data_IF_367968517129
#
_entry.id   IF_367968517129
#
_cell.length_a   1.000
_cell.length_b   1.000
_cell.length_c   1.000
_cell.angle_alpha   90.00
_cell.angle_beta   90.00
_cell.angle_gamma   90.00
#
_symmetry.space_group_name_H-M   'P 1'
#
loop_
_entity.id
_entity.type
_entity.pdbx_description
1 polymer ?
#
# COMPACT_ATOMS: atom_id res chain seq x y z
N UNK A 1 9.35 1.46 18.34
CA UNK A 1 8.04 1.56 17.38
C UNK A 1 9.08 1.22 15.68
N UNK A 2 8.26 1.09 14.99
CA UNK A 2 8.57 0.62 13.56
C UNK A 2 7.55 0.92 12.50
N UNK A 3 8.07 1.73 11.46
CA UNK A 3 7.00 1.98 10.45
C UNK A 3 7.43 0.84 9.34
N UNK A 4 5.99 -0.40 9.43
CA UNK A 4 5.99 -0.97 8.41
C UNK A 4 4.30 -1.87 7.85
N UNK A 5 4.38 -2.37 6.85
CA UNK A 5 3.17 -2.95 6.25
C UNK A 5 2.93 -3.92 7.51
N UNK A 6 1.05 -3.79 7.39
CA UNK A 6 0.08 -5.01 8.11
C UNK A 6 0.87 -6.16 7.84
N UNK A 7 1.65 -6.50 6.97
CA UNK A 7 2.27 -8.23 7.09
C UNK A 7 3.03 -8.36 7.97
N UNK A 8 3.91 -7.55 8.90
CA UNK A 8 4.41 -7.77 9.90
C UNK A 8 3.64 -8.42 10.87
N UNK A 9 2.63 -8.73 11.03
CA UNK A 9 1.65 -9.30 12.39
C UNK A 9 1.45 -10.58 11.84
N UNK A 10 2.27 -11.03 10.51
CA UNK A 10 2.18 -12.80 10.80
C UNK A 10 3.66 -13.07 11.21
N UNK A 11 4.06 -11.97 11.66
CA UNK A 11 5.96 -12.64 12.13
C UNK A 11 5.70 -12.32 13.60
N UNK A 12 4.58 -11.79 13.97
CA UNK A 12 5.02 -11.37 16.01
C UNK A 12 4.90 -12.57 16.62
N UNK A 13 6.17 -12.82 17.42
CA UNK A 13 5.89 -14.13 17.92
C UNK A 13 4.67 -14.34 18.95
N UNK A 14 3.81 -14.82 19.65
CA UNK A 14 2.99 -15.44 20.19
C UNK A 14 3.22 -14.57 21.43
N UNK A 15 4.52 -14.82 22.17
CA UNK A 15 4.32 -14.09 23.82
C UNK A 15 4.50 -12.61 23.96
N UNK A 16 4.62 -12.01 22.20
CA UNK A 16 4.39 -10.53 22.35
C UNK A 16 2.96 -10.54 21.54
N UNK A 17 2.04 -11.24 21.47
CA UNK A 17 0.62 -10.74 20.72
C UNK A 17 0.09 -10.09 21.61
N UNK A 18 0.09 -9.63 23.02
CA UNK A 18 -0.68 -8.50 23.95
C UNK A 18 -0.35 -7.67 24.17
N UNK A 19 1.37 -7.20 23.81
CA UNK A 19 2.07 -6.37 23.86
C UNK A 19 2.18 -5.91 22.67
N UNK A 20 1.56 -5.85 21.33
CA UNK A 20 1.61 -5.72 20.47
C UNK A 20 0.34 -4.74 19.86
N UNK A 21 0.62 -3.34 19.72
CA UNK A 21 -0.41 -2.39 18.82
C UNK A 21 0.30 -1.60 17.64
N UNK A 22 -0.25 -0.97 17.00
CA UNK A 22 -0.13 -0.18 15.74
C UNK A 22 -0.89 1.04 15.69
N UNK A 23 -0.48 2.27 15.42
CA UNK A 23 -1.31 3.47 14.59
C UNK A 23 -0.78 3.96 13.93
N UNK A 24 -1.41 5.23 13.11
CA UNK A 24 -1.35 5.74 12.29
C UNK A 24 0.62 6.78 12.35
N UNK A 25 1.07 7.09 11.51
CA UNK A 25 1.90 8.07 11.59
C UNK A 25 1.83 9.44 12.13
N UNK A 26 2.87 9.71 12.90
CA UNK A 26 2.20 11.05 13.43
C UNK A 26 2.13 12.33 12.46
N UNK A 27 1.02 13.38 12.42
CA UNK A 27 0.37 14.34 12.03
C UNK A 27 1.67 15.36 12.33
N UNK A 28 2.29 15.16 11.09
CA UNK A 28 3.30 16.81 11.16
C UNK A 28 2.96 18.13 10.64
N UNK A 29 1.67 18.00 10.04
CA UNK A 29 0.99 18.99 9.08
C UNK A 29 0.05 18.95 9.02
N UNK A 30 -1.09 19.95 9.81
CA UNK A 30 -2.56 19.80 9.87
C UNK A 30 -3.56 20.19 8.74
N UNK A 31 -2.58 20.72 7.83
CA UNK A 31 -3.06 21.10 6.76
C UNK A 31 -2.71 20.08 5.34
N UNK A 32 -2.18 18.94 5.64
CA UNK A 32 -1.61 18.08 4.85
C UNK A 32 -2.91 17.05 5.24
N UNK A 33 -3.96 16.62 4.25
CA UNK A 33 -4.87 15.30 4.68
C UNK A 33 -4.09 14.20 5.15
N UNK A 34 -4.96 13.09 5.71
CA UNK A 34 -4.70 11.78 6.40
C UNK A 34 -4.70 11.11 5.23
N UNK A 35 -3.47 10.50 4.56
CA UNK A 35 -2.80 9.88 3.58
C UNK A 35 -2.52 8.49 3.82
N UNK A 36 -2.77 7.34 3.80
CA UNK A 36 -2.29 5.72 4.12
C UNK A 36 -1.28 5.22 2.69
N UNK A 37 -0.06 4.29 3.24
CA UNK A 37 0.34 3.53 2.26
C UNK A 37 -0.59 2.24 2.24
N UNK A 38 -1.34 2.12 0.91
CA UNK A 38 -2.24 1.16 0.89
C UNK A 38 -1.95 0.22 -0.46
N UNK A 39 -1.21 -0.50 -0.82
CA UNK A 39 -1.31 -1.57 -2.14
C UNK A 39 -1.92 -2.22 -2.48
N UNK A 40 -3.04 -1.74 -3.35
CA UNK A 40 -4.14 -2.74 -3.86
C UNK A 40 -4.25 -3.53 -5.02
N UNK A 41 -4.10 -4.37 -4.56
CA UNK A 41 -4.10 -5.74 -6.17
C UNK A 41 -5.55 -5.72 -6.77
N UNK A 42 -5.70 -6.31 -7.48
CA UNK A 42 -6.77 -5.83 -8.81
C UNK A 42 -6.95 -6.38 -10.03
N UNK A 43 -7.91 -7.13 -10.33
CA UNK A 43 -8.14 -7.71 -11.77
C UNK A 43 -8.26 -6.78 -13.01
N UNK A 44 -8.09 -6.88 -13.85
CA UNK A 44 -8.56 -6.23 -14.97
C UNK A 44 -8.71 -7.39 -16.41
N UNK A 45 -9.52 -7.01 -17.26
CA UNK A 45 -9.78 -7.51 -18.38
C UNK A 45 -9.07 -6.80 -19.74
N UNK A 46 -8.16 -7.51 -20.57
CA UNK A 46 -7.29 -7.50 -21.50
C UNK A 46 -8.69 -6.81 -22.36
N UNK A 47 -8.05 -6.10 -23.10
CA UNK A 47 -8.36 -5.23 -24.18
C UNK A 47 -9.17 -6.13 -25.54
N UNK A 48 -8.06 -7.54 -25.37
CA UNK A 48 -7.96 -8.60 -26.91
C UNK A 48 -8.45 -9.47 -25.90
N UNK A 49 -8.89 -9.49 -24.90
CA UNK A 49 -9.71 -11.04 -24.42
C UNK A 49 -10.42 -11.60 -25.20
N UNK A 50 -10.30 -12.91 -25.38
CA UNK A 50 -10.82 -13.66 -26.65
C UNK A 50 -12.60 -13.62 -25.63
N UNK A 51 -12.90 -14.03 -24.56
CA UNK A 51 -14.17 -14.12 -24.28
C UNK A 51 -14.29 -13.30 -23.20
N UNK A 52 -14.64 -11.93 -23.32
CA UNK A 52 -14.84 -10.67 -22.52
C UNK A 52 -16.19 -10.98 -21.43
N UNK A 53 -17.54 -11.67 -21.66
CA UNK A 53 -18.10 -12.37 -21.11
C UNK A 53 -18.25 -13.11 -19.91
N UNK A 54 -16.93 -14.27 -20.20
CA UNK A 54 -17.05 -14.46 -19.23
C UNK A 54 -16.43 -13.96 -18.09
N UNK A 55 -15.09 -13.04 -18.92
CA UNK A 55 -14.31 -12.30 -17.99
C UNK A 55 -15.00 -11.83 -17.16
N UNK A 56 -16.33 -11.03 -17.51
CA UNK A 56 -16.83 -9.75 -16.70
C UNK A 56 -17.70 -10.73 -15.68
N UNK A 57 -18.45 -12.00 -16.32
CA UNK A 57 -19.09 -12.91 -14.98
C UNK A 57 -18.00 -13.07 -14.12
N UNK A 58 -16.41 -13.50 -14.53
CA UNK A 58 -15.87 -13.84 -13.37
C UNK A 58 -15.29 -12.50 -12.04
N UNK A 59 -15.46 -11.30 -13.03
CA UNK A 59 -15.25 -10.05 -11.93
C UNK A 59 -16.16 -9.82 -11.20
N UNK A 60 -17.56 -10.23 -11.75
CA UNK A 60 -18.63 -10.02 -10.81
C UNK A 60 -18.64 -11.23 -10.05
N UNK A 61 -18.13 -12.19 -10.03
CA UNK A 61 -18.49 -13.22 -8.65
C UNK A 61 -17.04 -12.63 -8.06
N UNK A 62 -15.49 -12.13 -8.40
CA UNK A 62 -14.84 -12.07 -7.37
C UNK A 62 -15.31 -10.46 -6.55
N UNK A 63 -16.41 -9.85 -6.96
CA UNK A 63 -16.63 -8.36 -6.35
C UNK A 63 -18.03 -8.86 -5.63
N UNK A 64 -18.52 -9.97 -5.45
CA UNK A 64 -19.32 -10.65 -4.74
C UNK A 64 -18.98 -10.83 -3.33
N UNK A 65 -20.01 -10.83 -2.09
CA UNK A 65 -19.78 -10.68 -0.62
C UNK A 65 -18.89 -12.13 -0.68
N UNK A 66 -19.68 -13.22 -1.08
CA UNK A 66 -18.96 -14.57 -0.85
C UNK A 66 -17.46 -14.45 -1.43
N UNK A 67 -16.83 -14.15 -2.71
CA UNK A 67 -15.58 -13.82 -2.93
C UNK A 67 -15.09 -13.07 -2.30
N UNK A 68 -15.14 -11.83 -1.35
CA UNK A 68 -14.84 -11.18 -0.78
C UNK A 68 -14.74 -11.70 0.54
N UNK A 69 -15.50 -12.31 1.40
CA UNK A 69 -15.26 -13.18 2.81
C UNK A 69 -14.39 -13.86 2.31
N UNK A 70 -14.20 -15.10 1.21
CA UNK A 70 -13.40 -15.86 1.56
C UNK A 70 -11.99 -15.33 1.40
N UNK A 71 -11.57 -14.53 0.10
CA UNK A 71 -10.42 -13.52 0.92
C UNK A 71 -10.10 -12.92 2.05
N UNK A 72 -11.02 -12.48 2.43
CA UNK A 72 -11.09 -12.22 3.94
C UNK A 72 -10.70 -12.54 4.81
N UNK A 73 -10.82 -14.72 4.81
CA UNK A 73 -10.85 -14.96 5.77
C UNK A 73 -9.11 -16.06 5.44
N UNK A 74 -8.90 -15.75 4.42
CA UNK A 74 -7.97 -16.02 3.75
C UNK A 74 -6.33 -15.68 4.18
N UNK A 75 -6.43 -14.27 3.98
CA UNK A 75 -5.18 -13.53 4.10
C UNK A 75 -5.12 -12.36 5.02
N UNK A 76 -3.93 -12.24 5.38
CA UNK A 76 -3.63 -11.32 6.72
C UNK A 76 -3.82 -10.15 5.98
N UNK A 77 -4.77 -9.51 4.99
CA UNK A 77 -4.63 -8.16 4.52
C UNK A 77 -6.30 -7.60 4.22
N UNK A 78 -7.21 -6.82 4.48
CA UNK A 78 -8.32 -6.53 4.16
C UNK A 78 -8.53 -6.47 2.62
N UNK A 79 -9.80 -6.40 2.37
CA UNK A 79 -10.00 -6.39 1.12
C UNK A 79 -11.07 -5.12 0.86
N UNK A 80 -11.13 -4.85 -0.49
CA UNK A 80 -11.78 -3.66 -0.23
C UNK A 80 -13.14 -3.67 -1.30
N UNK A 81 -13.63 -3.98 0.42
CA UNK A 81 -15.43 -4.02 0.21
C UNK A 81 -15.81 -3.38 1.87
N UNK A 82 -17.23 -2.70 1.52
CA UNK A 82 -18.00 -1.68 2.19
C UNK A 82 -18.48 -2.53 3.40
N UNK A 83 -18.73 -3.72 3.21
CA UNK A 83 -19.09 -4.58 4.42
C UNK A 83 -18.01 -5.58 4.90
N UNK A 84 -16.70 -5.07 4.71
CA UNK A 84 -15.64 -5.78 5.77
C UNK A 84 -15.42 -6.16 7.05
N UNK A 85 -15.60 -7.15 7.44
CA UNK A 85 -15.34 -7.38 8.57
C UNK A 85 -15.10 -8.65 8.85
N UNK A 86 -13.81 -8.50 10.24
CA UNK A 86 -12.57 -9.30 9.88
C UNK A 86 -12.69 -9.89 12.33
N UNK A 87 -12.53 -11.41 12.54
CA UNK A 87 -12.33 -11.34 13.53
C UNK A 87 -10.91 -11.19 14.40
N UNK A 88 -10.13 -10.61 13.63
CA UNK A 88 -8.92 -10.34 14.04
C UNK A 88 -8.91 -9.03 13.69
N UNK A 89 -8.29 -8.60 15.15
CA UNK A 89 -8.91 -7.20 15.91
C UNK A 89 -7.62 -6.13 15.02
N UNK A 90 -6.30 -6.41 14.65
CA UNK A 90 -5.53 -5.99 13.91
C UNK A 90 -5.83 -5.53 12.41
N UNK A 91 -6.32 -6.79 11.54
CA UNK A 91 -6.92 -6.43 10.59
C UNK A 91 -8.44 -5.62 10.67
N UNK A 92 -9.08 -5.48 11.01
CA UNK A 92 -10.11 -4.84 11.67
C UNK A 92 -9.76 -3.19 12.16
N UNK A 93 -8.79 -2.91 13.17
CA UNK A 93 -8.50 -1.90 13.30
C UNK A 93 -7.65 -1.16 11.89
N UNK A 94 -6.96 -2.06 10.95
CA UNK A 94 -6.19 -1.39 9.94
C UNK A 94 -7.75 -1.04 8.40
N UNK A 95 -8.08 -1.76 8.61
CA UNK A 95 -9.44 -1.59 7.59
C UNK A 95 -9.86 -0.25 8.12
N UNK A 96 -10.60 0.08 9.33
CA UNK A 96 -10.87 1.28 9.71
C UNK A 96 -10.25 2.65 10.10
N UNK A 97 -8.91 2.31 10.08
CA UNK A 97 -7.42 3.13 9.77
C UNK A 97 -7.70 3.59 8.21
N UNK A 98 -8.03 2.85 7.72
CA UNK A 98 -7.64 3.26 5.94
C UNK A 98 -8.67 4.02 5.80
N UNK A 99 -10.30 3.45 6.01
CA UNK A 99 -11.08 3.82 5.43
C UNK A 99 -11.56 5.34 6.23
N UNK A 100 -11.13 5.59 7.25
CA UNK A 100 -11.03 7.31 8.18
C UNK A 100 -9.92 7.89 7.21
N UNK A 101 -9.39 7.75 6.11
CA UNK A 101 -8.35 8.25 5.66
C UNK A 101 -8.71 9.45 4.39
N UNK A 102 -8.02 10.38 4.27
CA UNK A 102 -8.41 11.58 3.10
C UNK A 102 -8.08 10.43 2.00
N UNK A 103 -7.02 10.05 1.62
CA UNK A 103 -6.68 8.73 0.52
C UNK A 103 -5.99 7.62 1.05
N UNK A 104 -5.56 6.74 -0.25
CA UNK A 104 -4.66 5.94 0.09
C UNK A 104 -3.61 6.00 -1.38
N UNK A 105 -2.46 5.51 -0.86
CA UNK A 105 -1.49 5.50 -2.03
C UNK A 105 -0.78 4.25 -2.22
N UNK A 106 -0.44 3.67 -3.63
CA UNK A 106 0.42 2.49 -3.53
C UNK A 106 1.74 1.67 -3.55
N UNK A 107 2.24 2.81 -2.42
CA UNK A 107 3.80 3.14 -1.99
C UNK A 107 4.47 3.58 -3.23
N UNK A 108 5.31 4.05 -3.31
CA UNK A 108 6.39 4.86 -3.22
C UNK A 108 7.02 4.19 -5.06
N UNK A 109 7.45 2.98 -5.35
CA UNK A 109 7.79 2.35 -6.39
C UNK A 109 6.43 1.53 -7.09
N UNK A 110 5.14 1.68 -6.91
CA UNK A 110 3.88 1.66 -7.70
C UNK A 110 3.35 2.98 -8.01
N UNK A 111 3.57 3.71 -7.35
CA UNK A 111 2.97 5.25 -7.66
C UNK A 111 4.19 5.79 -8.36
N UNK A 112 5.02 5.73 -9.10
CA UNK A 112 5.77 6.21 -10.14
C UNK A 112 6.84 4.68 -11.09
N UNK A 113 7.24 5.58 -11.81
CA UNK A 113 7.67 5.03 -13.37
C UNK A 113 8.81 4.41 -12.31
N UNK A 114 9.25 2.87 -12.55
CA UNK A 114 9.93 1.87 -11.82
C UNK A 114 11.62 2.13 -12.52
N UNK A 115 11.89 2.52 -13.49
CA UNK A 115 12.95 3.38 -13.28
C UNK A 115 13.79 4.23 -12.44
N UNK A 116 12.17 5.20 -12.27
CA UNK A 116 12.39 6.42 -11.03
C UNK A 116 12.14 5.82 -9.55
N UNK A 117 11.86 4.77 -9.30
CA UNK A 117 11.41 4.39 -7.97
C UNK A 117 12.88 3.53 -7.56
N UNK A 118 13.55 2.64 -8.71
CA UNK A 118 14.87 1.90 -8.10
C UNK A 118 16.02 3.36 -7.94
N UNK A 119 15.79 3.97 -8.76
CA UNK A 119 16.91 5.53 -8.51
C UNK A 119 16.41 6.28 -7.15
N UNK A 120 15.03 6.94 -7.07
CA UNK A 120 14.73 6.97 -5.88
C UNK A 120 15.21 6.43 -4.44
N UNK A 121 15.18 5.49 -4.43
CA UNK A 121 15.26 3.94 -3.39
C UNK A 121 16.64 4.62 -2.75
N UNK A 122 17.94 4.27 -3.81
CA UNK A 122 19.03 4.00 -3.72
C UNK A 122 19.28 5.91 -3.39
N UNK A 123 18.72 7.22 -3.72
CA UNK A 123 19.07 7.94 -3.20
C UNK A 123 18.69 8.30 -2.15
N UNK A 124 17.27 7.85 -1.20
CA UNK A 124 17.21 7.71 0.28
C UNK A 124 17.89 7.21 0.82
N UNK A 125 18.71 6.11 0.45
CA UNK A 125 19.70 5.48 1.33
C UNK A 125 21.22 6.58 1.47
N UNK A 126 20.98 6.69 0.10
CA UNK A 126 22.54 8.10 -0.05
C UNK A 126 22.71 8.93 1.28
N UNK A 127 21.18 9.50 1.07
CA UNK A 127 20.76 10.62 2.04
C UNK A 127 20.88 10.40 3.72
N UNK A 128 20.44 9.21 3.88
CA UNK A 128 20.44 8.54 5.16
C UNK A 128 22.32 8.38 5.46
N UNK A 129 22.89 8.10 4.80
CA UNK A 129 24.18 7.95 5.08
C UNK A 129 25.19 9.34 5.22
N UNK A 130 24.43 9.78 3.80
CA UNK A 130 25.44 11.06 3.77
C UNK A 130 24.78 12.32 3.54
N UNK A 131 23.64 13.09 4.79
CA UNK A 131 22.66 14.12 4.60
C UNK A 131 23.46 15.45 4.14
N UNK A 132 24.61 15.50 4.57
CA UNK A 132 25.01 17.13 3.49
C UNK A 132 25.11 16.66 1.87
N UNK A 133 24.80 16.07 1.52
CA UNK A 133 24.85 15.56 -0.02
C UNK A 133 23.49 16.06 -1.07
N UNK A 134 22.44 16.73 0.00
CA UNK A 134 20.83 16.61 -0.25
C UNK A 134 20.89 17.84 -1.77
N UNK A 135 21.34 18.41 -1.63
CA UNK A 135 21.26 19.43 -2.62
C UNK A 135 22.02 18.62 -4.09
N UNK A 136 23.06 17.47 -4.00
CA UNK A 136 23.39 17.09 -4.94
C UNK A 136 22.78 15.99 -5.59
N UNK A 137 21.87 15.51 -4.29
CA UNK A 137 20.97 14.05 -4.79
C UNK A 137 19.73 14.38 -5.37
N UNK A 138 19.45 15.73 -4.95
CA UNK A 138 18.02 16.56 -5.43
C UNK A 138 18.10 16.95 -7.06
N UNK A 139 19.31 17.42 -7.62
CA UNK A 139 19.68 17.61 -8.41
C UNK A 139 20.03 16.75 -9.60
N UNK A 140 20.33 15.38 -8.49
CA UNK A 140 20.40 14.13 -9.63
C UNK A 140 19.08 13.43 -10.15
N UNK A 141 18.35 13.42 -8.91
CA UNK A 141 17.08 13.10 -9.12
C UNK A 141 16.35 14.02 -10.57
N UNK A 142 16.65 15.40 -10.29
CA UNK A 142 15.69 16.15 -11.39
C UNK A 142 16.23 15.77 -12.73
N UNK A 143 17.61 15.31 -12.75
CA UNK A 143 18.08 15.24 -14.21
C UNK A 143 17.27 13.71 -14.48
N UNK A 144 17.54 12.60 -13.97
CA UNK A 144 16.82 11.70 -13.93
C UNK A 144 15.52 11.37 -14.21
N UNK A 145 14.32 12.60 -13.49
CA UNK A 145 13.20 12.60 -13.72
C UNK A 145 12.99 13.28 -15.45
N UNK A 146 14.11 14.61 -15.68
CA UNK A 146 13.34 15.27 -17.12
C UNK A 146 13.60 13.87 -17.89
N UNK A 147 14.51 12.71 -18.08
CA UNK A 147 15.01 11.71 -18.69
C UNK A 147 13.88 10.76 -18.54
N UNK A 148 13.34 10.38 -17.76
CA UNK A 148 12.42 9.41 -17.22
C UNK A 148 11.06 9.85 -18.44
N UNK A 149 10.75 11.00 -17.81
CA UNK A 149 9.40 11.63 -17.69
C UNK A 149 9.46 12.60 -18.50
N UNK A 150 9.25 12.09 -19.74
CA UNK A 150 9.29 13.15 -21.35
C UNK A 150 7.77 13.52 -21.58
#
# INVERSE_FOLDING_TARGET
MMLMGSFITDDIPASLADDFDFFRFPVIRKDVGLVEQVPVNGFMIPARAKNKDAAVAFLKFMASKEAQDFVANTQSYPVVYKGFQSRDPYLQKGFNLISGSDGAMQFYDIDTDPEMADIGMNALVEFMMFPVRIDTILRNLEVQRQRIFK
#
